data_IF_104408456293
#
_entry.id   IF_104408456293
#
_cell.length_a   1.000
_cell.length_b   1.000
_cell.length_c   1.000
_cell.angle_alpha   90.00
_cell.angle_beta   90.00
_cell.angle_gamma   90.00
#
_symmetry.space_group_name_H-M   'P 1'
#
loop_
_entity.id
_entity.type
_entity.pdbx_description
1 polymer ?
#
# COMPACT_ATOMS: atom_id res chain seq x y z
N UNK A 1 -35.74 -35.47 -4.46
CA UNK A 1 -34.45 -36.06 -4.68
C UNK A 1 -34.17 -35.65 -5.99
N UNK A 2 -33.35 -34.82 -5.50
CA UNK A 2 -32.89 -33.94 -6.93
C UNK A 2 -31.31 -33.71 -6.69
N UNK A 3 -30.77 -34.36 -7.46
CA UNK A 3 -29.32 -34.69 -7.42
C UNK A 3 -28.92 -33.45 -8.41
N UNK A 4 -28.14 -32.43 -7.02
CA UNK A 4 -27.43 -31.33 -7.90
C UNK A 4 -25.98 -32.27 -8.47
N UNK A 5 -26.37 -31.53 -9.68
CA UNK A 5 -25.40 -31.83 -10.89
C UNK A 5 -24.66 -30.67 -11.18
N UNK A 6 -23.69 -30.07 -10.59
CA UNK A 6 -22.79 -29.22 -10.79
C UNK A 6 -21.56 -29.67 -11.07
N UNK A 7 -21.17 -29.61 -12.73
CA UNK A 7 -19.83 -30.12 -12.90
C UNK A 7 -18.52 -29.77 -11.78
N UNK A 8 -17.21 -30.33 -11.33
CA UNK A 8 -16.65 -30.37 -10.73
C UNK A 8 -15.69 -29.13 -11.44
N UNK A 9 -15.05 -28.27 -10.45
CA UNK A 9 -14.20 -27.00 -11.14
C UNK A 9 -12.99 -27.79 -12.00
N UNK A 10 -12.45 -27.07 -12.79
CA UNK A 10 -11.33 -27.64 -13.69
C UNK A 10 -10.19 -27.47 -12.51
N UNK A 11 -9.18 -28.88 -12.92
CA UNK A 11 -8.10 -28.90 -12.08
C UNK A 11 -7.19 -27.29 -12.49
N UNK A 12 -6.62 -26.92 -11.47
CA UNK A 12 -5.93 -25.91 -10.87
C UNK A 12 -4.40 -25.96 -11.73
N UNK A 13 -4.40 -25.24 -13.06
CA UNK A 13 -3.14 -25.46 -13.83
C UNK A 13 -1.93 -24.80 -13.25
N UNK A 14 -0.93 -24.87 -12.56
CA UNK A 14 0.19 -24.83 -12.22
C UNK A 14 1.02 -24.66 -13.52
N UNK A 15 0.78 -23.80 -14.63
CA UNK A 15 2.23 -23.67 -15.27
C UNK A 15 1.91 -22.24 -15.32
N UNK A 16 3.10 -21.41 -14.86
CA UNK A 16 3.91 -20.38 -15.67
C UNK A 16 3.91 -19.76 -14.54
N UNK A 17 5.69 -19.44 -14.05
CA UNK A 17 6.17 -18.58 -12.87
C UNK A 17 5.31 -17.06 -13.34
N UNK A 18 4.86 -16.09 -12.15
CA UNK A 18 4.31 -14.63 -13.03
C UNK A 18 5.69 -14.58 -13.35
N UNK A 19 5.62 -13.74 -14.90
CA UNK A 19 7.13 -13.16 -15.38
C UNK A 19 8.08 -12.71 -14.41
N UNK A 20 9.16 -12.60 -14.34
CA UNK A 20 10.25 -11.76 -13.70
C UNK A 20 9.77 -10.71 -14.30
N UNK A 21 9.63 -9.40 -13.20
CA UNK A 21 9.43 -7.94 -13.71
C UNK A 21 11.16 -7.94 -14.39
N UNK A 22 11.31 -7.29 -15.15
CA UNK A 22 12.46 -6.96 -16.14
C UNK A 22 13.08 -6.03 -14.85
N UNK A 23 14.24 -6.23 -14.83
CA UNK A 23 14.87 -6.04 -13.74
C UNK A 23 15.57 -4.58 -14.17
N UNK A 24 15.31 -3.50 -14.73
CA UNK A 24 16.28 -2.32 -15.81
C UNK A 24 15.51 -1.44 -15.15
N UNK A 25 14.23 -0.73 -14.59
CA UNK A 25 13.82 0.43 -14.01
C UNK A 25 12.95 -0.20 -12.89
N UNK A 26 12.99 -0.01 -11.40
CA UNK A 26 11.48 -0.18 -11.15
C UNK A 26 10.21 0.86 -11.22
N UNK A 27 10.04 1.60 -12.25
CA UNK A 27 9.50 2.58 -12.88
C UNK A 27 8.24 1.63 -13.73
N UNK A 28 6.96 2.10 -12.93
CA UNK A 28 6.13 1.19 -13.63
C UNK A 28 4.92 2.24 -13.89
N UNK A 29 4.96 3.62 -13.79
CA UNK A 29 3.61 4.06 -14.16
C UNK A 29 5.07 6.13 -14.45
N UNK A 30 4.39 6.68 -15.42
CA UNK A 30 4.88 8.21 -15.53
C UNK A 30 3.17 9.31 -15.98
N UNK A 31 3.68 10.19 -15.06
CA UNK A 31 2.87 11.11 -15.22
C UNK A 31 3.46 13.00 -15.49
N UNK A 32 3.91 13.10 -16.85
CA UNK A 32 4.45 14.13 -17.00
C UNK A 32 6.34 14.35 -16.21
N UNK A 33 6.47 14.98 -15.22
CA UNK A 33 7.87 14.58 -14.58
C UNK A 33 7.73 13.94 -13.32
N UNK A 34 6.23 13.20 -13.22
CA UNK A 34 6.52 12.68 -12.19
C UNK A 34 6.43 10.98 -12.35
N UNK A 35 7.15 10.23 -11.66
CA UNK A 35 7.51 8.46 -12.19
C UNK A 35 7.11 7.87 -10.72
N UNK A 36 6.65 6.52 -10.96
CA UNK A 36 6.25 5.71 -9.97
C UNK A 36 6.95 4.69 -9.91
N UNK A 37 7.54 4.56 -9.07
CA UNK A 37 8.72 3.18 -8.53
C UNK A 37 8.55 2.31 -7.46
N UNK A 38 8.89 0.92 -7.75
CA UNK A 38 8.80 -0.11 -7.06
C UNK A 38 10.08 -0.36 -6.57
N UNK A 39 11.14 0.06 -6.89
CA UNK A 39 12.48 0.09 -6.66
C UNK A 39 12.79 0.46 -4.95
N UNK A 40 12.91 -0.37 -4.30
CA UNK A 40 13.01 0.24 -2.68
C UNK A 40 14.68 0.64 -2.81
N UNK A 41 15.27 0.76 -3.33
CA UNK A 41 16.75 1.46 -3.78
C UNK A 41 16.32 2.85 -3.79
N UNK A 42 15.78 3.35 -4.55
CA UNK A 42 15.02 4.56 -4.68
C UNK A 42 14.68 5.22 -3.73
N UNK A 43 14.47 4.67 -2.62
CA UNK A 43 13.13 5.07 -0.96
C UNK A 43 14.00 6.11 -0.49
N UNK A 44 13.62 7.28 -0.18
CA UNK A 44 14.19 8.00 0.64
C UNK A 44 13.08 7.77 2.09
N UNK A 45 14.11 6.87 2.76
CA UNK A 45 13.51 6.44 4.02
C UNK A 45 13.75 7.93 5.15
N UNK A 46 14.36 8.57 4.93
CA UNK A 46 14.61 9.90 6.04
C UNK A 46 13.16 10.38 5.55
N UNK A 47 12.86 10.88 4.67
CA UNK A 47 11.52 11.47 3.69
C UNK A 47 10.13 10.32 4.68
N UNK A 48 10.42 9.43 4.37
CA UNK A 48 9.19 8.78 4.94
C UNK A 48 9.09 8.31 6.32
N UNK A 49 9.96 8.40 6.99
CA UNK A 49 9.91 7.96 8.53
C UNK A 49 9.45 9.80 9.25
N UNK A 50 10.11 10.52 8.49
CA UNK A 50 9.55 11.79 9.04
C UNK A 50 8.48 12.19 8.90
N UNK A 51 7.71 11.79 7.62
CA UNK A 51 6.58 11.86 7.22
C UNK A 51 5.26 11.39 8.18
N UNK A 52 5.86 10.37 8.31
CA UNK A 52 4.93 9.31 9.32
C UNK A 52 5.27 9.63 10.53
N UNK A 53 6.65 9.98 11.03
CA UNK A 53 6.51 9.93 12.64
C UNK A 53 5.79 11.35 12.84
N UNK A 54 6.23 12.82 12.04
CA UNK A 54 6.17 13.78 12.39
C UNK A 54 4.66 14.23 11.87
N UNK A 55 3.91 13.87 11.11
CA UNK A 55 2.90 14.36 10.20
C UNK A 55 1.91 13.35 9.44
N UNK A 56 1.67 12.11 9.97
CA UNK A 56 0.49 11.34 9.80
C UNK A 56 -0.11 11.12 11.43
N UNK A 57 -1.23 10.85 11.19
CA UNK A 57 -2.15 10.95 11.98
C UNK A 57 -2.44 9.32 12.87
N UNK A 58 -1.90 8.66 12.23
CA UNK A 58 -2.12 6.98 12.14
C UNK A 58 -0.87 6.15 12.85
N UNK A 59 0.72 6.69 12.68
CA UNK A 59 1.67 6.26 13.21
C UNK A 59 2.90 7.75 13.92
N UNK A 60 2.23 8.10 14.39
CA UNK A 60 2.71 9.37 15.56
C UNK A 60 3.86 8.70 16.08
N UNK A 61 5.17 9.05 16.06
CA UNK A 61 5.94 8.85 17.09
C UNK A 61 6.88 7.04 16.11
N UNK A 62 6.43 7.35 15.08
CA UNK A 62 7.17 5.49 14.96
C UNK A 62 8.41 5.31 14.84
N UNK A 63 8.87 4.24 15.45
CA UNK A 63 10.46 4.53 15.54
C UNK A 63 11.16 3.87 13.83
N UNK A 64 12.27 4.40 13.40
CA UNK A 64 13.09 4.42 12.20
C UNK A 64 12.90 2.89 11.83
N UNK A 65 13.35 2.14 12.81
CA UNK A 65 14.03 0.80 12.28
C UNK A 65 12.50 -0.27 11.85
N UNK A 66 11.67 0.79 12.74
CA UNK A 66 10.19 -0.06 12.99
C UNK A 66 9.68 0.28 10.88
N UNK A 67 9.98 1.39 11.18
CA UNK A 67 9.75 1.62 9.52
C UNK A 67 10.32 1.40 8.51
N UNK A 68 11.62 1.21 8.71
CA UNK A 68 12.67 0.18 7.94
C UNK A 68 12.04 -1.67 7.45
N UNK A 69 11.53 -1.86 8.77
CA UNK A 69 11.13 -2.98 8.44
C UNK A 69 9.62 -3.60 8.25
N UNK A 70 8.92 -2.39 8.00
CA UNK A 70 7.82 -2.48 7.59
C UNK A 70 7.81 -2.58 5.53
N UNK A 71 8.98 -1.47 5.24
CA UNK A 71 9.33 -1.29 3.71
C UNK A 71 9.98 -2.69 3.55
N UNK A 72 10.94 -3.28 4.17
CA UNK A 72 11.31 -4.44 4.14
C UNK A 72 10.37 -5.60 3.47
N UNK A 73 9.12 -5.68 4.41
CA UNK A 73 7.97 -6.64 4.21
C UNK A 73 6.79 -6.15 3.50
N UNK A 74 7.14 -5.24 2.48
CA UNK A 74 5.72 -4.73 1.78
C UNK A 74 6.23 -4.34 0.49
N UNK A 75 5.02 -4.38 -0.83
CA UNK A 75 5.36 -3.57 -2.09
C UNK A 75 5.26 -1.93 -1.56
N UNK A 76 6.48 -1.76 -2.10
CA UNK A 76 6.27 -0.30 -1.70
C UNK A 76 6.18 0.36 -2.83
N UNK A 77 5.84 1.80 -2.92
CA UNK A 77 5.46 2.30 -4.13
C UNK A 77 5.94 4.26 -3.54
N UNK A 78 7.34 4.32 -4.62
CA UNK A 78 7.31 5.52 -3.68
C UNK A 78 7.25 6.48 -5.50
N UNK A 79 6.58 7.82 -5.04
CA UNK A 79 6.40 8.91 -5.98
C UNK A 79 7.48 9.54 -6.05
N UNK A 80 8.16 10.16 -7.18
CA UNK A 80 8.99 10.83 -7.73
C UNK A 80 8.59 11.83 -8.44
N UNK A 81 9.43 13.68 -8.30
CA UNK A 81 9.08 14.26 -9.11
C UNK A 81 10.81 14.60 -9.29
N UNK A 82 10.86 14.30 -10.95
CA UNK A 82 12.01 13.93 -11.58
C UNK A 82 12.92 12.78 -10.49
N UNK A 83 13.85 12.88 -9.78
CA UNK A 83 14.72 12.14 -9.17
C UNK A 83 14.23 12.30 -7.15
N UNK A 84 13.73 13.39 -7.36
CA UNK A 84 13.52 13.30 -5.22
C UNK A 84 11.97 12.57 -5.31
N UNK A 85 11.82 12.21 -4.13
CA UNK A 85 10.68 11.62 -3.56
C UNK A 85 9.64 12.62 -3.06
N UNK A 86 8.78 12.52 -3.31
CA UNK A 86 7.90 13.16 -3.24
C UNK A 86 6.21 12.67 -2.75
N UNK A 87 6.29 11.52 -2.53
CA UNK A 87 5.19 11.03 -2.11
C UNK A 87 5.39 9.20 -1.69
N UNK A 88 4.70 8.44 -0.88
CA UNK A 88 5.06 7.28 -0.94
C UNK A 88 3.69 6.50 -0.50
N UNK A 89 3.47 4.91 -0.61
CA UNK A 89 2.53 4.10 -0.35
C UNK A 89 3.08 2.82 -0.15
N UNK A 90 2.62 2.11 0.56
CA UNK A 90 2.76 0.47 0.41
C UNK A 90 1.79 -0.18 0.73
N UNK A 91 1.52 -1.75 0.16
CA UNK A 91 0.67 -2.56 0.18
C UNK A 91 1.13 -4.06 0.82
N UNK A 92 0.95 -4.40 2.27
CA UNK A 92 1.02 -5.24 3.13
C UNK A 92 0.30 -6.24 2.39
N UNK A 93 0.96 -7.42 1.16
CA UNK A 93 0.22 -8.42 0.95
C UNK A 93 0.83 -9.58 0.89
N UNK A 94 0.84 -10.78 0.50
CA UNK A 94 1.16 -12.13 -0.16
C UNK A 94 0.90 -12.07 -1.28
N UNK A 95 0.36 -11.00 -2.09
CA UNK A 95 0.38 -10.86 -3.70
C UNK A 95 -0.47 -12.02 -4.48
N UNK A 96 -1.43 -12.61 -3.81
CA UNK A 96 -2.14 -14.08 -4.64
C UNK A 96 -3.48 -13.63 -3.82
N UNK A 97 -3.69 -13.09 -2.37
CA UNK A 97 -5.45 -13.23 -1.76
C UNK A 97 -5.57 -12.16 -1.26
N UNK A 98 -4.97 -11.23 -0.82
CA UNK A 98 -4.89 -10.28 -0.12
C UNK A 98 -4.37 -9.27 -0.29
N UNK A 99 -4.24 -7.96 0.18
CA UNK A 99 -3.87 -6.54 0.30
C UNK A 99 -4.22 -5.57 1.51
N UNK A 100 -3.19 -4.93 1.84
CA UNK A 100 -3.70 -4.14 2.87
C UNK A 100 -2.89 -2.84 2.31
N UNK A 101 -4.07 -1.73 1.80
CA UNK A 101 -2.96 -0.73 1.40
C UNK A 101 -2.49 0.17 2.82
N UNK A 102 -1.51 1.25 2.94
CA UNK A 102 -1.32 1.76 3.89
C UNK A 102 -0.21 2.86 3.22
N UNK A 103 0.15 3.70 4.51
CA UNK A 103 0.75 4.80 4.67
C UNK A 103 1.02 5.62 3.38
N UNK A 104 -0.12 6.21 2.70
CA UNK A 104 -0.75 6.99 1.08
C UNK A 104 -0.35 8.25 1.98
N UNK A 105 1.07 8.87 0.85
CA UNK A 105 1.02 10.15 1.49
C UNK A 105 1.80 11.02 0.13
N UNK A 106 0.94 12.15 0.25
CA UNK A 106 2.47 12.89 -0.72
C UNK A 106 2.87 14.23 -0.30
N UNK A 107 3.75 14.97 -0.32
CA UNK A 107 4.01 16.29 0.81
C UNK A 107 3.54 17.10 0.50
N UNK A 108 3.40 18.22 1.03
CA UNK A 108 2.47 19.18 0.99
C UNK A 108 2.73 20.18 -0.41
N UNK A 109 3.92 20.62 -0.63
CA UNK A 109 4.19 21.06 -1.94
C UNK A 109 4.01 20.38 -3.26
N UNK A 110 3.29 19.43 -3.45
CA UNK A 110 3.28 18.90 -4.84
C UNK A 110 1.58 18.47 -4.45
N UNK A 111 0.96 18.89 -3.59
CA UNK A 111 -0.62 18.39 -3.54
C UNK A 111 -1.40 19.76 -4.37
N UNK A 112 -2.25 19.12 -4.54
CA UNK A 112 -3.48 19.73 -5.20
C UNK A 112 -3.20 19.23 -6.86
N UNK A 113 -2.46 18.55 -7.34
CA UNK A 113 -2.09 18.12 -9.10
C UNK A 113 -2.68 16.63 -8.69
N UNK A 114 -3.82 16.38 -8.08
CA UNK A 114 -4.24 14.66 -8.15
C UNK A 114 -3.13 13.77 -8.45
N UNK A 115 -1.81 14.27 -7.68
CA UNK A 115 -0.67 13.11 -7.58
C UNK A 115 -1.19 11.72 -6.81
N UNK A 116 -1.90 12.11 -5.32
CA UNK A 116 -2.27 10.79 -4.63
C UNK A 116 -3.32 9.97 -5.16
N UNK A 117 -4.57 10.60 -6.51
CA UNK A 117 -5.56 9.78 -7.06
C UNK A 117 -4.76 8.83 -8.07
N UNK A 118 -4.00 9.74 -8.75
CA UNK A 118 -3.17 9.00 -9.79
C UNK A 118 -1.83 7.89 -9.58
N UNK A 119 -1.75 8.03 -8.10
CA UNK A 119 -0.51 7.00 -7.56
C UNK A 119 -1.68 5.98 -7.48
N UNK A 120 -2.88 5.78 -6.40
CA UNK A 120 -3.98 5.05 -6.04
C UNK A 120 -4.18 4.14 -7.29
N UNK A 121 -4.70 5.21 -8.51
CA UNK A 121 -5.34 4.63 -9.76
C UNK A 121 -4.08 3.79 -10.39
N UNK A 122 -3.00 3.89 -10.43
CA UNK A 122 -1.74 3.24 -11.01
C UNK A 122 -1.23 1.81 -9.68
N UNK A 123 -1.59 2.25 -8.95
CA UNK A 123 -1.13 1.01 -7.98
C UNK A 123 -1.89 -0.05 -7.85
N UNK A 124 -3.52 0.18 -8.02
CA UNK A 124 -4.21 -1.02 -8.22
C UNK A 124 -4.26 -1.39 -9.29
N UNK A 125 -3.31 -0.66 -10.81
CA UNK A 125 -3.65 -1.32 -11.59
C UNK A 125 -2.45 -2.17 -11.83
N UNK A 126 -1.49 -2.15 -10.83
CA UNK A 126 0.02 -2.98 -10.57
C UNK A 126 -0.03 -4.43 -10.60
N UNK A 127 0.75 -5.42 -12.03
CA UNK A 127 0.75 -6.78 -11.87
C UNK A 127 0.43 -7.73 -10.98
N UNK A 128 0.96 -7.26 -9.96
CA UNK A 128 1.21 -8.79 -8.99
C UNK A 128 -0.25 -8.00 -8.18
N UNK A 129 -1.04 -7.19 -7.99
CA UNK A 129 -2.20 -6.38 -7.19
C UNK A 129 -3.83 -7.18 -7.82
N UNK A 130 -3.22 -7.74 -9.37
CA UNK A 130 -4.20 -8.20 -9.87
C UNK A 130 -4.57 -9.86 -9.48
N UNK A 131 -6.31 -9.90 -9.63
CA UNK A 131 -7.02 -11.09 -9.49
C UNK A 131 -6.90 -11.39 -7.13
N UNK A 132 -6.10 -10.38 -6.52
CA UNK A 132 -6.68 -10.00 -5.15
C UNK A 132 -8.53 -10.16 -4.70
N UNK A 133 -8.37 -11.79 -3.53
CA UNK A 133 -9.93 -11.86 -3.23
C UNK A 133 -10.02 -10.59 -2.68
N UNK A 134 -9.71 -9.50 -2.05
CA UNK A 134 -9.60 -8.40 -1.35
C UNK A 134 -8.91 -7.38 -0.99
N UNK A 135 -8.80 -6.13 -1.47
CA UNK A 135 -7.71 -5.24 -1.23
C UNK A 135 -8.21 -4.15 0.39
N UNK A 136 -7.91 -3.93 1.42
CA UNK A 136 -8.25 -3.29 2.82
C UNK A 136 -7.67 -1.86 2.34
N UNK A 137 -8.02 -1.24 3.37
CA UNK A 137 -7.64 0.02 4.10
C UNK A 137 -8.18 0.73 5.12
N UNK A 138 -7.36 1.48 6.08
CA UNK A 138 -8.52 2.31 7.00
C UNK A 138 -8.25 4.00 6.94
N UNK A 139 -9.05 4.73 6.58
CA UNK A 139 -8.95 5.96 6.99
C UNK A 139 -9.97 6.78 7.45
N UNK A 140 -9.40 7.76 8.02
CA UNK A 140 -10.35 8.75 9.17
C UNK A 140 -11.10 9.55 7.84
N UNK A 141 -10.50 10.41 6.98
CA UNK A 141 -11.06 11.38 6.54
C UNK A 141 -11.12 11.40 4.87
N UNK A 142 -10.34 10.59 4.16
CA UNK A 142 -10.14 10.52 2.56
C UNK A 142 -10.91 9.18 2.22
N UNK A 143 -12.72 9.04 2.58
CA UNK A 143 -13.54 7.91 1.71
C UNK A 143 -14.02 8.27 0.93
N UNK A 144 -14.25 9.73 0.64
CA UNK A 144 -14.15 10.11 -0.88
C UNK A 144 -13.10 10.21 -2.33
N UNK A 145 -12.29 10.28 -1.55
CA UNK A 145 -10.82 9.49 -2.22
C UNK A 145 -11.04 8.19 -3.07
N UNK A 146 -11.41 7.08 -1.95
CA UNK A 146 -10.92 5.80 -2.08
C UNK A 146 -12.21 5.30 -2.82
N UNK A 147 -13.26 5.81 -2.34
CA UNK A 147 -15.06 5.02 -3.19
C UNK A 147 -14.73 5.47 -4.95
N UNK A 148 -13.97 6.27 -5.12
CA UNK A 148 -14.13 6.53 -6.58
C UNK A 148 -13.05 5.68 -7.33
N UNK A 149 -11.92 4.75 -6.38
CA UNK A 149 -11.59 3.29 -7.19
C UNK A 149 -11.86 2.22 -6.87
N UNK A 150 -13.64 2.26 -6.27
CA UNK A 150 -14.61 0.93 -6.15
C UNK A 150 -14.14 0.56 -4.86
N UNK A 151 -13.18 1.46 -3.81
CA UNK A 151 -13.70 1.38 -2.47
C UNK A 151 -15.48 1.54 -1.91
N UNK A 152 -15.49 0.31 -1.04
CA UNK A 152 -16.46 0.52 -0.43
C UNK A 152 -16.70 0.31 1.24
N UNK A 153 -17.18 0.81 2.36
CA UNK A 153 -17.63 0.13 3.09
C UNK A 153 -17.59 -1.45 3.52
N UNK A 154 -16.95 -1.85 4.53
CA UNK A 154 -17.30 -3.37 4.43
C UNK A 154 -18.80 -3.72 4.37
N UNK A 155 -18.94 -5.22 3.56
CA UNK A 155 -20.59 -5.37 3.89
C UNK A 155 -20.61 -6.34 5.07
N UNK A 156 -19.92 -6.63 5.58
CA UNK A 156 -20.46 -7.44 6.87
C UNK A 156 -19.63 -6.66 8.04
N UNK A 157 -19.28 -5.65 8.57
CA UNK A 157 -18.33 -5.21 9.70
C UNK A 157 -17.97 -6.32 10.69
N UNK A 158 -19.09 -6.80 10.79
CA UNK A 158 -19.02 -8.03 12.42
C UNK A 158 -18.39 -8.94 11.82
N UNK A 159 -17.98 -9.20 10.87
CA UNK A 159 -17.01 -10.55 10.52
C UNK A 159 -15.32 -10.15 10.50
N UNK A 160 -15.14 -8.81 10.87
CA UNK A 160 -13.92 -8.25 11.17
C UNK A 160 -13.49 -7.76 13.01
N UNK A 161 -12.40 -8.65 13.20
CA UNK A 161 -11.98 -8.69 14.40
C UNK A 161 -10.49 -7.42 14.51
N UNK A 162 -10.02 -7.15 15.68
CA UNK A 162 -9.05 -6.47 15.87
C UNK A 162 -8.37 -6.13 16.88
N UNK A 163 -7.18 -6.70 17.03
CA UNK A 163 -6.43 -6.02 18.09
C UNK A 163 -5.09 -4.78 17.85
N UNK A 164 -5.73 -3.64 18.71
CA UNK A 164 -5.53 -2.19 18.57
C UNK A 164 -4.84 -2.17 19.83
N UNK A 165 -3.62 -1.38 19.25
CA UNK A 165 -2.58 -1.05 20.85
C UNK A 165 -2.52 0.74 20.20
N UNK A 166 -3.15 1.63 20.70
CA UNK A 166 -3.15 2.37 20.65
C UNK A 166 -1.35 3.34 21.09
N UNK A 167 -1.63 4.42 20.22
CA UNK A 167 -0.28 5.04 20.97
C UNK A 167 1.10 4.28 21.11
N UNK A 168 0.88 2.83 20.25
CA UNK A 168 2.03 2.05 20.70
C UNK A 168 3.59 2.56 20.37
N UNK A 169 3.77 4.15 19.54
CA UNK A 169 5.14 4.40 19.60
C UNK A 169 5.35 5.68 20.79
N UNK A 170 4.45 6.11 20.94
CA UNK A 170 4.79 6.95 22.02
C UNK A 170 4.78 6.70 23.46
N UNK A 171 4.59 5.35 23.87
CA UNK A 171 4.93 4.58 24.93
C UNK A 171 6.43 4.55 25.33
N UNK A 172 7.39 4.27 24.22
CA UNK A 172 8.62 3.90 24.69
C UNK A 172 9.75 4.82 24.58
N UNK A 173 9.81 6.00 25.20
CA UNK A 173 10.70 7.20 25.18
C UNK A 173 10.80 7.32 26.69
N UNK A 174 10.58 6.25 27.83
CA UNK A 174 10.84 6.34 29.19
C UNK A 174 11.44 4.98 29.84
N UNK A 175 12.01 3.66 28.62
CA UNK A 175 12.17 2.94 29.08
C UNK A 175 14.05 2.66 28.99
N UNK A 176 15.12 4.18 28.84
CA UNK A 176 16.40 3.89 28.66
C UNK A 176 16.45 4.65 29.61
N UNK A 177 17.03 4.04 31.31
CA UNK A 177 17.54 4.48 32.51
C UNK A 177 18.05 3.35 32.61
#
# INVERSE_FOLDING_TARGET
MDEDSSPPAPPFQADQPPGQPSAESGEFARRGEYALSTDRRLLDLALIHRFLSEQSYWAPGIPRETVERSIANSLCFGLFHESEQVGFARMVTDRATFAWLGDVFVIDAHRGQDLGKWMIESILKHPELQGLRRILLGTRDAHTLYTRFGFTPLGDPSRFLEIHTPNVYLTDRTRVS
#
